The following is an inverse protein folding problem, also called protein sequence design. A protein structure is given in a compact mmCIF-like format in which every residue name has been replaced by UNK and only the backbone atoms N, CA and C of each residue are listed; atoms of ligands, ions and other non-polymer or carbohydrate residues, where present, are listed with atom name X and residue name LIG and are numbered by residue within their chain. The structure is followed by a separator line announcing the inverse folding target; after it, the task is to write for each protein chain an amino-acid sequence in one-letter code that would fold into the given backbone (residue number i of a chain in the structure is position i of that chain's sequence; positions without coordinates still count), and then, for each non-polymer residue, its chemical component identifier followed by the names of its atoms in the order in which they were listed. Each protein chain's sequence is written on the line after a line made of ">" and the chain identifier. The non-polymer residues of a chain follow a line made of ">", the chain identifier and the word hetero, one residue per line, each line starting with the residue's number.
data_IF_331247677575
#
_entry.id   IF_331247677575
#
_cell.length_a   1.000
_cell.length_b   1.000
_cell.length_c   1.000
_cell.angle_alpha   90.00
_cell.angle_beta   90.00
_cell.angle_gamma   90.00
#
_symmetry.space_group_name_H-M   'P 1'
#
loop_
_entity.id
_entity.type
_entity.pdbx_description
1 polymer ?
#
# COMPACT_ATOMS: atom_id res chain seq x y z
N UNK A 1 -23.99 6.87 27.80
CA UNK A 1 -23.43 5.68 26.73
C UNK A 1 -22.44 4.61 27.81
N UNK A 2 -22.37 3.73 27.46
CA UNK A 2 -21.66 2.46 27.99
C UNK A 2 -20.07 2.61 27.29
N UNK A 3 -19.18 2.85 28.52
CA UNK A 3 -18.03 2.84 28.11
C UNK A 3 -17.34 2.31 26.88
N UNK A 4 -17.56 0.48 27.24
CA UNK A 4 -17.61 -0.06 25.58
C UNK A 4 -18.02 0.66 24.29
N UNK A 5 -19.18 1.11 24.23
CA UNK A 5 -19.96 1.57 22.66
C UNK A 5 -18.62 2.55 22.44
N UNK A 6 -18.16 3.16 23.40
CA UNK A 6 -17.62 4.35 22.97
C UNK A 6 -15.59 3.77 22.42
N UNK A 7 -15.52 2.90 23.33
CA UNK A 7 -14.30 2.06 22.83
C UNK A 7 -14.40 1.91 22.13
N UNK A 8 -15.24 0.90 21.33
CA UNK A 8 -15.70 0.19 20.36
C UNK A 8 -15.82 1.41 19.18
N UNK A 9 -15.99 2.32 19.18
CA UNK A 9 -16.64 3.53 18.31
C UNK A 9 -15.22 3.93 17.66
N UNK A 10 -14.49 4.31 18.77
CA UNK A 10 -12.81 4.47 18.66
C UNK A 10 -11.80 3.67 18.07
N UNK A 11 -12.14 2.34 18.30
CA UNK A 11 -11.31 1.70 17.87
C UNK A 11 -11.43 1.22 16.11
N UNK A 12 -12.73 1.53 16.16
CA UNK A 12 -13.68 0.83 14.61
C UNK A 12 -12.99 1.83 13.53
N UNK A 13 -13.12 3.21 14.13
CA UNK A 13 -12.41 4.91 13.49
C UNK A 13 -10.97 4.85 13.40
N UNK A 14 -10.24 4.21 13.54
CA UNK A 14 -8.89 3.90 13.83
C UNK A 14 -8.60 2.63 12.96
N UNK A 15 -9.37 1.57 12.90
CA UNK A 15 -9.09 0.84 11.91
C UNK A 15 -9.25 1.44 10.85
N UNK A 16 -10.49 1.59 10.64
CA UNK A 16 -10.62 2.45 9.28
C UNK A 16 -9.79 3.46 8.89
N UNK A 17 -9.62 4.40 9.39
CA UNK A 17 -8.56 5.29 8.96
C UNK A 17 -7.37 4.50 8.32
N UNK A 18 -6.92 3.67 9.15
CA UNK A 18 -5.24 2.81 8.92
C UNK A 18 -5.99 1.97 7.76
N UNK A 19 -6.55 1.21 7.48
CA UNK A 19 -7.28 0.64 6.26
C UNK A 19 -7.19 1.92 5.13
N UNK A 20 -7.86 2.87 5.25
CA UNK A 20 -8.03 3.72 4.14
C UNK A 20 -6.53 4.36 3.86
N UNK A 21 -5.59 4.77 4.63
CA UNK A 21 -4.43 4.81 4.50
C UNK A 21 -3.50 3.91 3.60
N UNK A 22 -3.72 2.80 4.27
CA UNK A 22 -2.93 2.06 3.31
C UNK A 22 -4.07 1.51 2.30
N UNK A 23 -4.78 1.53 1.76
CA UNK A 23 -5.23 1.55 0.58
C UNK A 23 -5.24 3.07 -0.66
N UNK A 24 -5.03 4.34 0.25
CA UNK A 24 -4.33 5.18 -0.08
C UNK A 24 -3.13 4.88 -0.87
N UNK A 25 -2.02 4.74 -0.04
CA UNK A 25 -0.95 4.31 -0.43
C UNK A 25 -0.97 3.60 -1.48
N UNK A 26 -0.86 2.19 -1.29
CA UNK A 26 -1.12 1.10 -2.70
C UNK A 26 -1.74 2.15 -4.30
N UNK A 27 -2.71 2.45 -3.75
CA UNK A 27 -3.44 2.95 -4.93
C UNK A 27 -2.70 4.36 -6.10
N UNK A 28 -1.79 4.85 -5.00
CA UNK A 28 -1.05 5.86 -5.39
C UNK A 28 0.50 4.93 -6.31
N UNK A 29 1.11 4.08 -5.27
CA UNK A 29 1.71 3.12 -5.99
C UNK A 29 1.49 2.27 -7.58
N UNK A 30 0.61 2.29 -7.20
CA UNK A 30 -0.43 1.24 -8.93
C UNK A 30 -0.11 2.38 -9.90
N UNK A 31 -0.49 3.78 -9.35
CA UNK A 31 -0.89 5.14 -10.56
C UNK A 31 0.42 5.60 -11.19
N UNK A 32 1.69 5.66 -9.94
CA UNK A 32 2.94 5.95 -10.63
C UNK A 32 3.84 4.43 -11.79
N UNK A 33 3.77 3.56 -10.94
CA UNK A 33 3.64 2.64 -11.80
C UNK A 33 3.30 2.45 -12.92
N UNK A 34 2.36 2.70 -13.86
CA UNK A 34 1.64 2.71 -14.61
C UNK A 34 1.62 3.88 -15.15
N UNK A 35 2.10 5.19 -14.54
CA UNK A 35 2.84 5.95 -15.26
C UNK A 35 4.00 5.81 -15.71
N UNK A 36 4.74 5.44 -14.84
CA UNK A 36 6.16 5.14 -15.33
C UNK A 36 6.62 4.08 -16.26
N UNK A 37 6.26 2.98 -16.27
CA UNK A 37 6.23 1.69 -16.96
C UNK A 37 5.34 1.56 -18.37
N UNK A 38 3.97 1.96 -18.03
CA UNK A 38 3.12 2.14 -18.86
C UNK A 38 1.85 0.72 -18.45
N UNK A 39 2.49 -0.54 -18.87
CA UNK A 39 1.90 -1.69 -18.17
C UNK A 39 2.61 -2.22 -17.19
N UNK A 40 1.76 -2.27 -16.24
CA UNK A 40 2.18 -3.62 -14.76
C UNK A 40 1.58 -4.40 -14.75
N UNK A 41 2.52 -5.54 -14.44
CA UNK A 41 1.82 -7.21 -14.30
C UNK A 41 1.08 -6.92 -13.03
N UNK A 42 0.08 -8.10 -13.11
CA UNK A 42 -1.07 -8.23 -12.26
C UNK A 42 -0.37 -9.04 -11.05
N UNK A 43 1.25 -9.63 -11.38
CA UNK A 43 1.41 -10.38 -10.39
C UNK A 43 2.20 -9.25 -8.92
N UNK A 44 2.79 -8.20 -9.66
CA UNK A 44 3.12 -6.84 -8.92
C UNK A 44 2.12 -6.29 -8.15
N UNK A 45 0.85 -5.73 -9.22
CA UNK A 45 -0.11 -5.13 -7.81
C UNK A 45 -0.66 -6.59 -7.05
N UNK A 46 -0.75 -7.53 -7.16
CA UNK A 46 -1.45 -8.34 -6.41
C UNK A 46 -0.13 -8.35 -4.73
N UNK A 47 1.24 -8.91 -5.12
CA UNK A 47 2.09 -8.63 -4.72
C UNK A 47 2.51 -7.24 -3.19
N UNK A 48 2.04 -6.06 -4.28
CA UNK A 48 1.80 -4.49 -3.12
C UNK A 48 0.23 -4.86 -2.35
N UNK A 49 -0.43 -5.57 -3.07
CA UNK A 49 -1.60 -5.07 -2.48
C UNK A 49 -1.68 -6.05 -0.81
N UNK A 50 -1.15 -7.55 -0.87
CA UNK A 50 -0.88 -8.12 -0.03
C UNK A 50 0.51 -7.83 1.15
N UNK A 51 1.50 -6.57 0.18
CA UNK A 51 2.67 -6.23 1.32
C UNK A 51 2.09 -5.77 2.75
N UNK A 52 3.24 -6.14 3.56
CA UNK A 52 3.35 -5.07 4.55
C UNK A 52 3.35 -3.47 4.43
N UNK A 53 3.41 -2.49 5.55
CA UNK A 53 3.16 -1.12 5.31
C UNK A 53 4.70 -0.99 5.41
N UNK A 54 5.72 -1.37 6.08
CA UNK A 54 6.99 -1.23 6.26
C UNK A 54 7.36 -1.53 4.32
N UNK A 55 7.01 -2.82 4.11
CA UNK A 55 7.27 -2.62 2.24
C UNK A 55 6.97 -1.81 1.23
N UNK A 56 5.59 -1.22 1.47
CA UNK A 56 4.73 -0.37 1.36
C UNK A 56 5.33 0.80 1.27
N UNK A 57 5.98 0.99 1.97
CA UNK A 57 7.18 2.75 2.66
C UNK A 57 8.19 2.43 2.01
N UNK A 58 8.71 1.35 1.76
CA UNK A 58 10.31 0.88 1.05
C UNK A 58 9.97 1.30 -0.70
N UNK A 59 8.70 0.73 -1.02
CA UNK A 59 8.65 0.87 -2.56
C UNK A 59 8.23 2.28 -2.93
N UNK A 60 7.68 2.72 -1.93
CA UNK A 60 7.19 4.33 -2.31
C UNK A 60 8.51 5.27 -2.46
N UNK A 61 9.77 4.49 -1.57
CA UNK A 61 10.90 5.43 -1.89
C UNK A 61 11.53 5.17 -3.67
N UNK A 62 11.32 3.96 -3.79
CA UNK A 62 12.26 3.09 -4.65
C UNK A 62 11.79 3.00 -5.52
N UNK A 63 10.41 3.24 -5.92
CA UNK A 63 9.57 3.47 -7.00
C UNK A 63 10.23 4.74 -8.09
N UNK A 64 11.08 5.44 -7.28
CA UNK A 64 11.31 6.95 -7.97
C UNK A 64 12.79 6.51 -8.62
N UNK A 65 13.02 5.58 -8.27
CA UNK A 65 14.65 5.45 -9.56
C UNK A 65 14.69 4.05 -9.48
N UNK A 66 13.51 2.93 -9.58
CA UNK A 66 13.43 1.78 -10.37
C UNK A 66 13.48 2.21 -11.47
N UNK A 67 14.23 1.00 -12.32
CA UNK A 67 14.56 1.49 -13.78
C UNK A 67 13.38 -0.34 -14.33
N UNK A 68 13.01 -1.17 -13.76
CA UNK A 68 12.34 -2.58 -14.07
C UNK A 68 11.03 -2.72 -12.82
N UNK A 69 10.43 -3.71 -13.40
CA UNK A 69 9.62 -4.17 -12.63
C UNK A 69 9.96 -5.44 -11.54
N UNK A 70 11.22 -6.05 -12.00
CA UNK A 70 11.81 -7.04 -11.38
C UNK A 70 12.66 -5.97 -10.00
N UNK A 71 13.17 -4.90 -10.16
CA UNK A 71 13.85 -3.79 -8.88
C UNK A 71 13.03 -3.97 -7.80
N UNK A 72 11.72 -3.84 -8.05
CA UNK A 72 10.37 -3.69 -7.18
C UNK A 72 9.95 -5.13 -6.69
N UNK A 73 9.84 -5.97 -7.53
CA UNK A 73 10.05 -7.40 -6.74
C UNK A 73 10.44 -7.85 -5.98
N UNK A 74 11.84 -7.50 -5.99
CA UNK A 74 13.46 -7.36 -5.02
C UNK A 74 12.75 -6.82 -3.66
N UNK A 75 12.30 -5.78 -3.66
CA UNK A 75 11.61 -5.10 -2.28
C UNK A 75 10.64 -5.64 -1.70
N UNK A 76 9.63 -6.49 -2.68
CA UNK A 76 8.38 -6.84 -1.97
C UNK A 76 8.51 -8.76 -1.54
N UNK A 77 9.77 -8.85 -2.09
CA UNK A 77 10.43 -10.37 -1.32
C UNK A 77 10.15 -10.20 -0.27
#
# INVERSE_FOLDING_TARGET
>A
MCQVLEEFKLESEMRGLERGLKQGKIQTIVNQLKSKFGFVSKELIMKIEESSDDKIDALTIKIIDARSEEELMKVLS
#
